data_IF_051119538335
#
_entry.id   IF_051119538335
#
_cell.length_a   1.000
_cell.length_b   1.000
_cell.length_c   1.000
_cell.angle_alpha   90.00
_cell.angle_beta   90.00
_cell.angle_gamma   90.00
#
_symmetry.space_group_name_H-M   'P 1'
#
loop_
_entity.id
_entity.type
_entity.pdbx_description
1 polymer ?
#
# COMPACT_ATOMS: atom_id res chain seq x y z
N UNK A 1 28.45 -13.33 4.81
CA UNK A 1 27.36 -14.05 4.64
C UNK A 1 26.68 -13.39 2.55
N UNK A 2 26.35 -14.36 2.44
CA UNK A 2 25.30 -13.97 0.72
C UNK A 2 24.56 -14.63 1.11
N UNK A 3 23.03 -13.86 0.82
CA UNK A 3 21.28 -13.95 1.06
C UNK A 3 21.72 -14.55 -0.67
N UNK A 4 21.04 -16.01 -0.72
CA UNK A 4 20.97 -17.19 -2.09
C UNK A 4 19.52 -16.96 -2.44
N UNK A 5 18.13 -16.01 -1.78
CA UNK A 5 17.56 -16.00 -1.92
C UNK A 5 16.86 -14.10 -1.31
N UNK A 6 17.24 -13.08 -1.77
CA UNK A 6 16.48 -11.84 -1.40
C UNK A 6 15.75 -10.90 -2.15
N UNK A 7 14.96 -10.34 -1.11
CA UNK A 7 14.37 -9.69 -1.71
C UNK A 7 13.97 -7.41 -0.69
N UNK A 8 13.50 -6.74 -1.96
CA UNK A 8 13.48 -5.51 -0.99
C UNK A 8 12.06 -5.03 -1.73
N UNK A 9 11.53 -4.45 -0.08
CA UNK A 9 10.23 -4.30 -0.08
C UNK A 9 10.10 -3.18 0.26
N UNK A 10 8.89 -2.03 -0.51
CA UNK A 10 8.51 -0.56 0.10
C UNK A 10 6.98 -1.07 0.57
N UNK A 11 6.90 -0.15 1.60
CA UNK A 11 5.48 0.12 1.89
C UNK A 11 4.51 1.04 1.60
N UNK A 12 3.75 0.88 0.86
CA UNK A 12 2.99 1.91 0.47
C UNK A 12 1.38 1.41 0.57
N UNK A 13 0.77 2.61 1.29
CA UNK A 13 -0.96 1.77 1.83
C UNK A 13 -2.03 2.68 1.17
N UNK A 14 -1.03 3.63 0.46
CA UNK A 14 -2.01 4.78 -0.47
C UNK A 14 -1.71 5.45 -1.89
N UNK A 15 -2.45 6.23 -2.34
CA UNK A 15 -1.77 6.73 -3.74
C UNK A 15 -1.99 8.51 -3.75
N UNK A 16 -2.31 8.39 -2.47
CA UNK A 16 -2.64 10.43 -1.57
C UNK A 16 -2.22 10.54 -0.78
N UNK A 17 -1.54 11.46 -1.26
CA UNK A 17 0.32 12.00 -0.67
C UNK A 17 0.18 12.87 1.05
N UNK A 18 -1.54 13.11 0.72
CA UNK A 18 -2.02 14.37 1.57
C UNK A 18 -2.37 13.25 2.86
N UNK A 19 -2.90 11.84 2.48
CA UNK A 19 -3.07 11.01 3.67
C UNK A 19 -2.06 10.15 4.77
N UNK A 20 -1.00 10.55 3.90
CA UNK A 20 0.48 9.70 4.21
C UNK A 20 1.20 10.89 4.76
N UNK A 21 1.22 11.97 4.79
CA UNK A 21 2.00 13.38 5.48
C UNK A 21 0.70 12.98 6.85
N UNK A 22 -0.46 13.22 6.97
CA UNK A 22 -1.29 13.11 8.41
C UNK A 22 -0.97 11.78 8.99
N UNK A 23 -0.95 10.49 8.59
CA UNK A 23 -1.09 9.42 9.07
C UNK A 23 0.76 8.88 9.06
N UNK A 24 1.17 9.17 8.69
CA UNK A 24 2.78 9.24 8.43
C UNK A 24 3.63 9.84 8.34
N UNK A 25 3.99 11.18 9.06
CA UNK A 25 4.44 12.65 8.70
C UNK A 25 5.69 12.43 8.31
N UNK A 26 6.50 11.50 9.74
CA UNK A 26 7.83 11.12 9.46
C UNK A 26 8.54 10.34 8.34
N UNK A 27 8.01 9.67 7.71
CA UNK A 27 7.80 8.57 6.55
C UNK A 27 8.40 9.51 5.09
N UNK A 28 9.19 8.77 4.52
CA UNK A 28 9.62 9.26 3.21
C UNK A 28 8.26 9.52 2.39
N UNK A 29 8.20 10.33 1.30
CA UNK A 29 6.95 10.71 0.30
C UNK A 29 6.73 9.15 -0.34
N UNK A 30 5.46 8.94 -0.89
CA UNK A 30 4.89 7.97 -1.62
C UNK A 30 5.59 7.65 -2.97
N UNK A 31 5.87 9.24 -3.95
CA UNK A 31 7.21 9.33 -5.23
C UNK A 31 8.13 9.02 -4.49
N UNK A 32 8.85 9.39 -3.21
CA UNK A 32 10.54 8.95 -3.20
C UNK A 32 10.41 7.50 -3.10
N UNK A 33 9.21 6.54 -2.02
CA UNK A 33 9.25 5.13 -2.03
C UNK A 33 9.62 4.27 -3.70
N UNK A 34 8.48 5.09 -4.80
CA UNK A 34 8.55 4.64 -5.27
C UNK A 34 10.07 4.52 -6.28
N UNK A 35 10.25 5.57 -6.46
CA UNK A 35 11.58 6.40 -7.01
C UNK A 35 12.68 4.68 -6.69
N UNK A 36 12.94 5.11 -5.24
CA UNK A 36 14.09 3.93 -4.20
C UNK A 36 13.26 2.49 -4.83
N UNK A 37 12.07 2.02 -5.18
CA UNK A 37 11.85 0.50 -5.78
C UNK A 37 12.44 0.84 -7.11
N UNK A 38 12.37 1.62 -7.98
CA UNK A 38 13.02 1.77 -9.40
C UNK A 38 14.33 1.12 -9.30
N UNK A 39 14.55 2.50 -8.33
CA UNK A 39 16.53 2.42 -8.35
C UNK A 39 16.89 0.89 -8.02
N UNK A 40 15.97 0.02 -6.42
CA UNK A 40 16.90 -1.30 -6.87
C UNK A 40 16.34 -2.07 -7.60
N UNK A 41 15.22 -2.21 -8.44
CA UNK A 41 14.65 -2.94 -9.80
C UNK A 41 15.95 -2.69 -10.63
N UNK A 42 16.01 -1.36 -10.93
CA UNK A 42 17.19 -1.32 -12.10
C UNK A 42 18.69 -1.83 -11.92
N UNK A 43 18.90 -2.03 -10.36
CA UNK A 43 20.50 -2.98 -9.98
C UNK A 43 20.09 -4.28 -9.63
N UNK A 44 18.98 -4.98 -10.56
CA UNK A 44 18.49 -6.34 -10.71
C UNK A 44 18.34 -6.88 -9.24
N UNK A 45 17.86 -6.18 -8.04
CA UNK A 45 17.87 -6.76 -7.22
C UNK A 45 15.81 -7.24 -7.09
N UNK A 46 15.72 -8.12 -6.68
CA UNK A 46 14.09 -8.81 -6.42
C UNK A 46 13.12 -7.70 -5.65
N UNK A 47 12.75 -6.92 -6.42
CA UNK A 47 11.47 -5.88 -5.42
C UNK A 47 10.03 -6.32 -5.51
N UNK A 48 9.48 -6.07 -4.79
CA UNK A 48 8.21 -5.83 -4.23
C UNK A 48 7.51 -4.79 -3.39
N UNK A 49 6.79 -4.41 -3.33
CA UNK A 49 5.32 -3.80 -2.48
C UNK A 49 4.67 -4.03 -1.70
N UNK A 50 4.60 -3.51 -0.45
CA UNK A 50 3.70 -3.67 0.64
C UNK A 50 2.59 -2.98 0.74
N UNK A 51 2.00 -3.42 -0.11
CA UNK A 51 0.26 -2.33 -0.09
C UNK A 51 -0.61 -2.62 1.05
N UNK A 52 0.07 -2.55 2.44
CA UNK A 52 0.04 -2.89 3.54
C UNK A 52 0.46 -1.77 4.44
N UNK A 53 -1.04 -1.32 5.92
CA UNK A 53 -2.57 -1.58 5.60
C UNK A 53 -3.08 -1.09 4.19
N UNK A 54 -3.65 -1.71 3.46
CA UNK A 54 -4.66 -0.74 2.67
C UNK A 54 -5.81 -0.06 3.27
N UNK A 55 -5.25 1.08 2.40
CA UNK A 55 -5.88 2.78 2.92
C UNK A 55 -7.69 2.45 2.82
N UNK A 56 -8.54 2.47 4.23
CA UNK A 56 -10.07 2.65 4.12
C UNK A 56 -10.39 3.80 2.55
N UNK A 57 -9.72 4.69 2.62
CA UNK A 57 -9.28 5.84 1.38
C UNK A 57 -9.59 5.26 0.15
N UNK A 58 -8.79 4.26 -0.36
CA UNK A 58 -8.44 3.44 -1.44
C UNK A 58 -9.92 3.06 -1.97
N UNK A 59 -9.83 3.53 -3.25
CA UNK A 59 -11.34 2.81 -4.12
C UNK A 59 -10.95 1.98 -5.02
N UNK A 60 -11.50 1.09 -5.09
CA UNK A 60 -11.91 -0.34 -6.02
C UNK A 60 -11.10 0.32 -7.14
N UNK A 61 -11.32 1.45 -7.94
CA UNK A 61 -10.84 2.34 -9.18
C UNK A 61 -9.65 2.37 -9.29
N UNK A 62 -9.15 2.60 -8.20
CA UNK A 62 -7.58 3.35 -8.11
C UNK A 62 -6.43 1.81 -8.30
N UNK A 63 -6.97 0.58 -7.74
CA UNK A 63 -6.28 -0.31 -8.11
C UNK A 63 -5.69 -0.75 -9.98
N UNK A 64 -6.23 -0.56 -10.84
CA UNK A 64 -5.89 -0.58 -12.21
C UNK A 64 -4.52 0.62 -12.35
N UNK A 65 -4.63 1.28 -11.69
CA UNK A 65 -3.80 2.59 -11.44
C UNK A 65 -2.70 2.35 -10.46
N UNK A 66 -2.83 1.53 -9.70
CA UNK A 66 -1.97 1.68 -8.52
C UNK A 66 -0.74 0.28 -9.03
N UNK A 67 -1.28 -0.78 -9.55
CA UNK A 67 -0.68 -2.01 -10.07
C UNK A 67 0.52 -1.35 -11.36
N UNK A 68 0.04 -0.78 -12.13
CA UNK A 68 0.72 0.36 -13.51
C UNK A 68 1.82 0.76 -13.11
N UNK A 69 1.59 1.56 -11.87
CA UNK A 69 2.97 2.24 -10.54
C UNK A 69 3.51 1.62 -10.33
N UNK A 70 2.79 0.34 -9.52
CA UNK A 70 4.36 -0.50 -9.04
C UNK A 70 4.92 -1.63 -10.09
N UNK A 71 4.27 -1.99 -11.07
CA UNK A 71 4.59 -2.33 -12.21
C UNK A 71 5.87 -1.35 -13.04
N UNK A 72 5.64 -0.49 -13.21
CA UNK A 72 6.27 0.11 -13.96
C UNK A 72 7.43 0.24 -13.24
N UNK A 73 7.50 0.74 -11.98
CA UNK A 73 8.84 0.70 -11.31
C UNK A 73 9.33 -0.54 -10.96
N UNK A 74 8.95 -1.51 -11.20
CA UNK A 74 9.47 -2.92 -11.17
C UNK A 74 9.55 -4.34 -10.26
N UNK A 75 8.34 -3.77 -9.64
CA UNK A 75 7.91 -4.63 -8.34
C UNK A 75 7.04 -6.03 -9.07
N UNK A 76 7.98 -6.92 -8.80
CA UNK A 76 7.31 -8.36 -9.64
C UNK A 76 6.39 -8.88 -8.25
N UNK A 77 5.88 -8.57 -6.95
CA UNK A 77 5.03 -8.86 -6.17
C UNK A 77 4.40 -7.59 -5.52
N UNK A 78 3.09 -8.07 -5.02
CA UNK A 78 2.59 -7.07 -4.31
C UNK A 78 2.21 -7.80 -3.12
N UNK A 79 2.43 -7.35 -1.99
CA UNK A 79 1.80 -8.47 -0.54
C UNK A 79 1.15 -7.53 -0.21
N UNK A 80 -0.92 -7.72 0.05
CA UNK A 80 -1.54 -7.10 0.34
C UNK A 80 -2.16 -7.12 2.19
N UNK A 81 -2.22 -6.42 2.67
CA UNK A 81 -2.84 -6.36 4.12
C UNK A 81 -3.96 -5.17 4.74
N UNK A 82 -4.85 -5.99 5.91
CA UNK A 82 -6.19 -5.10 6.17
C UNK A 82 -5.31 -4.46 7.53
N UNK A 83 -6.04 -2.85 7.50
CA UNK A 83 -6.07 -2.30 8.57
C UNK A 83 -6.31 -2.84 9.51
N UNK A 84 -6.12 -3.13 10.49
CA UNK A 84 -6.50 -3.26 11.86
C UNK A 84 -6.59 -2.36 13.19
N UNK A 85 -7.74 -1.86 13.43
CA UNK A 85 -7.37 -0.58 14.65
C UNK A 85 -7.76 -1.62 15.48
N UNK A 86 -6.52 -1.90 16.35
CA UNK A 86 -6.43 -2.02 17.95
C UNK A 86 -6.66 -0.88 18.81
N UNK A 87 -7.06 -0.70 20.32
CA UNK A 87 -7.06 -0.18 21.17
C UNK A 87 -5.48 0.66 21.44
N UNK A 88 -5.68 2.05 21.31
CA UNK A 88 -4.23 2.63 20.79
C UNK A 88 -4.07 3.26 19.64
N UNK A 89 -4.51 2.57 18.61
CA UNK A 89 -3.84 2.74 16.89
C UNK A 89 -5.32 3.97 16.82
N UNK A 90 -6.29 3.42 17.04
CA UNK A 90 -7.74 4.17 16.89
C UNK A 90 -7.43 5.44 17.25
N UNK A 91 -7.15 5.76 18.18
CA UNK A 91 -7.49 7.12 18.68
C UNK A 91 -5.92 7.82 18.21
N UNK A 92 -4.63 7.20 18.25
CA UNK A 92 -4.00 7.99 17.26
C UNK A 92 -4.25 8.27 16.11
N UNK A 93 -5.01 7.66 15.23
CA UNK A 93 -5.02 7.96 14.00
C UNK A 93 -6.17 8.73 13.75
N UNK A 94 -7.08 8.88 14.59
CA UNK A 94 -8.25 9.94 14.99
C UNK A 94 -7.70 11.22 15.16
N UNK A 95 -7.06 11.84 15.53
CA UNK A 95 -6.31 12.74 16.00
C UNK A 95 -5.46 13.25 14.65
N UNK A 96 -4.78 12.19 14.08
CA UNK A 96 -3.89 12.72 13.22
C UNK A 96 -5.35 13.21 12.08
N UNK A 97 -6.38 12.80 12.18
CA UNK A 97 -7.41 12.87 10.82
C UNK A 97 -8.37 13.99 11.59
N UNK A 98 -8.40 14.38 12.48
CA UNK A 98 -9.41 15.09 13.36
C UNK A 98 -9.80 16.17 12.33
N UNK A 99 -9.31 16.99 11.43
CA UNK A 99 -9.75 18.08 10.70
C UNK A 99 -9.96 17.29 9.53
N UNK A 100 -10.35 16.17 9.37
CA UNK A 100 -10.54 15.55 8.14
C UNK A 100 -11.71 14.63 8.25
N UNK A 101 -13.43 15.25 7.88
CA UNK A 101 -14.38 14.53 7.97
C UNK A 101 -14.71 13.12 7.50
N UNK A 102 -13.94 13.39 6.01
CA UNK A 102 -14.18 11.92 4.89
C UNK A 102 -13.06 10.96 5.76
N UNK A 103 -12.00 11.29 5.85
CA UNK A 103 -10.80 10.65 6.42
C UNK A 103 -11.34 9.74 7.67
N UNK A 104 -12.19 10.36 8.69
CA UNK A 104 -12.67 10.24 9.89
C UNK A 104 -13.96 9.03 9.88
N UNK A 105 -14.45 9.37 8.66
CA UNK A 105 -15.61 8.33 8.34
C UNK A 105 -15.10 7.04 7.47
N UNK A 106 -13.91 6.65 6.53
CA UNK A 106 -13.23 5.65 6.23
C UNK A 106 -12.58 4.83 6.88
N UNK A 107 -12.51 5.75 8.45
CA UNK A 107 -11.37 4.92 9.36
C UNK A 107 -12.49 4.42 10.19
N UNK A 108 -13.94 4.90 10.55
CA UNK A 108 -14.67 4.44 11.25
C UNK A 108 -15.83 3.03 10.77
N UNK A 109 -16.14 3.58 9.51
CA UNK A 109 -16.90 2.52 9.11
C UNK A 109 -16.34 0.98 8.92
N UNK A 110 -17.11 0.39 9.44
CA UNK A 110 -17.09 -1.38 9.35
C UNK A 110 -17.43 -1.63 7.63
N UNK A 111 -16.46 -1.17 6.95
CA UNK A 111 -16.74 -1.81 5.37
C UNK A 111 -15.84 -2.80 4.75
N UNK A 112 -16.42 -3.75 4.47
CA UNK A 112 -15.87 -4.59 3.52
C UNK A 112 -15.38 -4.31 2.54
N UNK A 113 -14.63 -2.87 2.70
CA UNK A 113 -13.52 -2.68 1.87
C UNK A 113 -12.05 -2.85 1.42
N UNK A 114 -11.96 -4.17 2.45
CA UNK A 114 -10.45 -4.76 2.14
C UNK A 114 -11.27 -6.19 1.23
N UNK A 115 -12.22 -6.55 1.08
CA UNK A 115 -12.65 -7.48 0.07
C UNK A 115 -12.49 -7.43 -0.71
N UNK A 116 -13.36 -6.33 -1.08
CA UNK A 116 -12.90 -5.68 -2.60
C UNK A 116 -12.00 -5.18 -3.41
N UNK A 117 -11.37 -4.50 -2.71
CA UNK A 117 -9.72 -3.85 -3.16
C UNK A 117 -9.21 -5.29 -2.97
N UNK A 118 -9.10 -6.19 -2.59
CA UNK A 118 -8.39 -7.80 -2.79
C UNK A 118 -8.70 -8.77 -3.76
N UNK A 119 -10.44 -8.64 -4.05
CA UNK A 119 -10.79 -9.26 -5.09
C UNK A 119 -10.04 -8.65 -6.40
N UNK A 120 -10.31 -7.18 -6.60
CA UNK A 120 -9.74 -6.50 -7.61
C UNK A 120 -8.64 -6.45 -8.27
N UNK A 121 -7.31 -6.52 -7.06
CA UNK A 121 -6.15 -6.20 -6.56
C UNK A 121 -5.84 -8.26 -7.12
N UNK A 122 -6.32 -8.69 -6.79
CA UNK A 122 -5.92 -10.36 -7.74
C UNK A 122 -6.08 -10.34 -9.13
N UNK A 123 -7.58 -9.94 -9.56
CA UNK A 123 -8.01 -9.77 -10.64
C UNK A 123 -7.00 -9.26 -11.35
N UNK A 124 -7.15 -7.79 -11.29
CA UNK A 124 -5.64 -6.91 -12.32
C UNK A 124 -4.59 -7.41 -12.09
N UNK A 125 -3.93 -7.80 -11.01
CA UNK A 125 -2.66 -8.43 -10.87
C UNK A 125 -2.54 -9.23 -11.84
N UNK A 126 -3.09 -10.27 -12.16
CA UNK A 126 -3.37 -11.70 -12.85
C UNK A 126 -2.98 -10.95 -14.24
N UNK A 127 -3.74 -10.01 -15.09
CA UNK A 127 -3.95 -9.87 -15.97
C UNK A 127 -1.90 -8.85 -16.43
N UNK A 128 -1.39 -8.12 -15.22
CA UNK A 128 -0.38 -7.92 -15.08
C UNK A 128 0.74 -8.41 -15.08
N UNK A 129 0.41 -9.70 -14.85
CA UNK A 129 2.05 -10.66 -14.59
C UNK A 129 2.85 -10.22 -13.13
N UNK A 130 1.77 -9.78 -12.29
CA UNK A 130 2.48 -8.98 -10.82
C UNK A 130 1.75 -10.48 -9.75
N UNK A 131 2.60 -10.79 -8.70
CA UNK A 131 2.48 -12.04 -8.25
C UNK A 131 1.57 -10.79 -7.09
N UNK A 132 0.45 -11.59 -6.80
CA UNK A 132 -0.16 -10.86 -5.39
C UNK A 132 0.12 -12.08 -4.16
N UNK A 133 0.13 -11.54 -2.90
CA UNK A 133 0.06 -12.29 -1.91
C UNK A 133 -0.53 -11.54 -0.82
N UNK A 134 -1.77 -12.67 -0.27
CA UNK A 134 -2.07 -11.92 1.13
C UNK A 134 -1.15 -11.83 2.20
N UNK A 135 -0.82 -10.58 3.04
CA UNK A 135 0.12 -10.88 4.44
C UNK A 135 -0.84 -11.84 5.45
N UNK A 136 -0.34 -11.26 6.66
CA UNK A 136 -0.69 -12.11 7.54
C UNK A 136 -1.67 -12.32 8.33
#
# INVERSE_FOLDING_TARGET
KRFSDSQVMFSIGTLHENERRLLEPEASSIQERITALQQCSNAGLKTAVFFGPAYPTTSVNEIPKFLDIMKDAGAKEIWIDMLRLKPGIRENIQKSIQREPELIRRFSEPVDYYRSIREEIRKQGNTRNIRIIDAF
#
